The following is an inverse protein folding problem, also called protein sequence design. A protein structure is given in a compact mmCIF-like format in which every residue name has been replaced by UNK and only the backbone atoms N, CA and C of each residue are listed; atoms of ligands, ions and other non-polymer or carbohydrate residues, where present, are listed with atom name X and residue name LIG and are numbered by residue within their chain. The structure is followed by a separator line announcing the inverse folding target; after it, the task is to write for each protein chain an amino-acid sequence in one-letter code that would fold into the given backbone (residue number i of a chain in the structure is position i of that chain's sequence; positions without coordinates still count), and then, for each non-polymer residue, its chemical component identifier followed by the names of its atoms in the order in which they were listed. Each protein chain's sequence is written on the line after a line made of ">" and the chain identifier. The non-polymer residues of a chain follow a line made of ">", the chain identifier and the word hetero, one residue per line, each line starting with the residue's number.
data_IF_305422418546
#
_entry.id   IF_305422418546
#
_cell.length_a   1.000
_cell.length_b   1.000
_cell.length_c   1.000
_cell.angle_alpha   90.00
_cell.angle_beta   90.00
_cell.angle_gamma   90.00
#
_symmetry.space_group_name_H-M   'P 1'
#
loop_
_entity.id
_entity.type
_entity.pdbx_description
1 polymer ?
#
# COMPACT_ATOMS: atom_id res chain seq x y z
N UNK A 1 -5.81 -3.95 -33.66
CA UNK A 1 -6.79 -3.71 -34.13
C UNK A 1 -6.67 -3.15 -35.67
N UNK A 2 -5.63 -3.20 -35.91
CA UNK A 2 -5.03 -3.00 -37.38
C UNK A 2 -5.14 -3.64 -38.25
N UNK A 3 -5.75 -4.83 -38.34
CA UNK A 3 -6.36 -5.51 -39.74
C UNK A 3 -7.81 -5.68 -39.56
N UNK A 4 -8.77 -4.88 -39.03
CA UNK A 4 -9.87 -4.63 -39.36
C UNK A 4 -10.56 -3.44 -39.83
N UNK A 5 -9.52 -2.33 -40.54
CA UNK A 5 -10.16 -1.65 -41.02
C UNK A 5 -8.86 -1.47 -42.94
N UNK A 6 -8.32 -3.34 -43.06
CA UNK A 6 -7.74 -3.43 -43.90
C UNK A 6 -8.92 -3.68 -45.07
N UNK A 7 -9.16 -2.50 -46.37
CA UNK A 7 -10.16 -2.70 -47.18
C UNK A 7 -11.36 -1.98 -47.30
N UNK A 8 -11.62 -1.14 -45.75
CA UNK A 8 -12.25 -0.08 -46.30
C UNK A 8 -11.91 0.73 -46.92
N UNK A 9 -13.09 1.43 -47.73
CA UNK A 9 -12.40 3.31 -47.99
C UNK A 9 -13.09 3.77 -46.23
N UNK A 10 -12.36 5.82 -46.90
CA UNK A 10 -12.66 6.66 -45.99
C UNK A 10 -14.41 6.62 -45.37
N UNK A 11 -14.55 6.94 -46.26
CA UNK A 11 -16.51 6.74 -46.33
C UNK A 11 -17.14 5.62 -45.47
N UNK A 12 -16.66 4.34 -45.74
CA UNK A 12 -17.34 3.16 -45.09
C UNK A 12 -16.78 3.25 -43.64
N UNK A 13 -15.33 3.59 -43.20
CA UNK A 13 -14.80 3.68 -41.78
C UNK A 13 -15.86 4.97 -41.46
N UNK A 14 -16.09 5.65 -41.88
CA UNK A 14 -17.65 6.54 -41.17
C UNK A 14 -18.78 6.10 -41.02
N UNK A 15 -18.74 5.64 -41.97
CA UNK A 15 -20.35 4.56 -41.41
C UNK A 15 -20.26 3.42 -40.77
N UNK A 16 -19.19 2.80 -40.62
CA UNK A 16 -19.06 1.96 -39.74
C UNK A 16 -19.22 2.62 -37.99
N UNK A 17 -18.52 3.65 -37.82
CA UNK A 17 -18.38 4.51 -36.64
C UNK A 17 -19.77 5.24 -36.66
N UNK A 18 -20.09 5.56 -37.54
CA UNK A 18 -21.58 6.49 -37.38
C UNK A 18 -22.68 5.20 -37.04
N UNK A 19 -22.54 3.91 -37.55
CA UNK A 19 -23.72 2.86 -37.02
C UNK A 19 -23.58 2.49 -35.81
N UNK A 20 -21.82 2.33 -35.42
CA UNK A 20 -21.62 1.69 -34.13
C UNK A 20 -21.89 2.77 -33.21
N UNK A 21 -22.14 4.11 -33.10
CA UNK A 21 -22.51 4.77 -32.31
C UNK A 21 -23.43 5.38 -31.87
N UNK A 22 -24.55 5.30 -33.14
CA UNK A 22 -25.93 5.39 -33.66
C UNK A 22 -26.86 4.42 -32.92
N UNK A 23 -25.61 3.05 -32.96
CA UNK A 23 -27.13 2.16 -31.93
C UNK A 23 -26.60 1.92 -30.61
N UNK A 24 -25.98 3.09 -30.00
CA UNK A 24 -25.69 3.06 -28.37
C UNK A 24 -26.66 4.16 -27.97
N UNK A 25 -27.14 4.86 -28.82
CA UNK A 25 -28.17 6.03 -27.96
C UNK A 25 -29.48 5.59 -27.85
N UNK A 26 -29.58 4.78 -27.39
CA UNK A 26 -31.64 4.27 -26.80
C UNK A 26 -31.40 3.62 -25.34
N UNK A 27 -30.28 3.74 -24.82
CA UNK A 27 -30.16 4.01 -23.17
C UNK A 27 -29.24 4.65 -22.54
N UNK A 28 -28.46 5.48 -23.23
CA UNK A 28 -28.07 6.50 -22.29
C UNK A 28 -28.06 7.67 -23.27
N UNK A 29 -29.49 8.33 -23.73
CA UNK A 29 -30.00 9.58 -23.51
C UNK A 29 -31.13 9.63 -22.91
N UNK A 30 -31.19 9.29 -21.49
CA UNK A 30 -32.33 9.34 -20.65
C UNK A 30 -31.13 10.00 -19.12
N UNK A 31 -29.75 9.59 -18.70
CA UNK A 31 -29.19 10.32 -17.68
C UNK A 31 -28.05 11.17 -18.44
N UNK A 32 -27.63 11.65 -19.24
CA UNK A 32 -26.80 12.50 -20.31
C UNK A 32 -27.69 14.12 -20.47
N UNK A 33 -29.13 14.37 -20.51
CA UNK A 33 -29.97 15.39 -20.41
C UNK A 33 -29.76 15.84 -19.11
N UNK A 34 -29.59 15.30 -18.09
CA UNK A 34 -29.85 15.70 -16.70
C UNK A 34 -28.21 16.36 -16.48
N UNK A 35 -27.71 16.10 -17.15
CA UNK A 35 -26.41 16.49 -16.94
C UNK A 35 -25.96 18.13 -17.74
N UNK A 36 -26.61 17.95 -18.92
CA UNK A 36 -26.79 18.89 -19.87
C UNK A 36 -27.65 20.01 -19.11
N UNK A 37 -28.70 19.71 -18.45
CA UNK A 37 -29.60 20.80 -17.93
C UNK A 37 -28.67 21.01 -16.83
N UNK A 38 -28.35 20.56 -15.76
CA UNK A 38 -27.53 20.56 -14.94
C UNK A 38 -26.50 21.72 -15.05
N UNK A 39 -25.59 21.57 -16.22
CA UNK A 39 -24.75 22.51 -16.75
C UNK A 39 -25.46 23.98 -16.85
N UNK A 40 -26.59 23.88 -17.76
CA UNK A 40 -27.02 25.17 -17.89
C UNK A 40 -27.80 26.35 -16.94
N UNK A 41 -28.39 25.09 -16.07
CA UNK A 41 -28.78 25.24 -14.12
C UNK A 41 -27.86 26.66 -13.53
N UNK A 42 -26.41 25.38 -13.70
CA UNK A 42 -25.49 26.05 -13.10
C UNK A 42 -24.54 27.33 -13.37
N UNK A 43 -24.57 27.56 -15.04
CA UNK A 43 -24.51 28.75 -15.42
C UNK A 43 -25.58 29.91 -15.06
N UNK A 44 -26.35 29.66 -14.57
CA UNK A 44 -27.60 31.10 -13.79
C UNK A 44 -27.45 31.37 -13.29
N UNK A 45 -26.65 30.58 -12.04
CA UNK A 45 -25.83 30.56 -10.57
C UNK A 45 -24.57 31.27 -10.51
N UNK A 46 -23.65 31.78 -11.87
CA UNK A 46 -22.63 32.32 -11.58
C UNK A 46 -22.87 33.87 -10.90
N UNK A 47 -21.98 34.33 -10.36
CA UNK A 47 -21.88 35.32 -9.33
C UNK A 47 -21.51 36.50 -10.10
N UNK A 48 -22.26 37.69 -9.80
CA UNK A 48 -23.33 38.60 -11.05
C UNK A 48 -22.25 39.70 -9.76
N UNK A 49 -21.79 40.98 -10.49
CA UNK A 49 -20.85 42.27 -10.12
C UNK A 49 -22.09 43.00 -9.41
N UNK A 50 -23.02 43.23 -9.30
CA UNK A 50 -23.99 44.26 -9.52
C UNK A 50 -25.12 43.68 -8.48
N UNK A 51 -25.27 42.59 -8.35
CA UNK A 51 -25.95 41.88 -7.12
C UNK A 51 -26.00 41.39 -6.46
N UNK A 52 -24.55 40.49 -6.48
CA UNK A 52 -24.55 39.85 -5.49
C UNK A 52 -23.37 40.33 -4.36
N UNK A 53 -23.24 39.49 -3.30
CA UNK A 53 -22.12 39.89 -2.52
C UNK A 53 -21.10 39.57 -3.08
N UNK A 54 -19.77 40.23 -2.21
CA UNK A 54 -18.24 39.50 -2.42
C UNK A 54 -18.19 38.63 -1.61
N UNK A 55 -16.86 37.62 -2.04
CA UNK A 55 -16.13 37.19 -0.88
C UNK A 55 -15.08 37.60 -0.45
N UNK A 56 -15.21 37.53 1.04
CA UNK A 56 -13.88 38.17 1.30
C UNK A 56 -13.04 36.67 2.28
N UNK A 57 -11.43 36.89 1.90
CA UNK A 57 -10.95 35.72 2.88
C UNK A 57 -9.95 36.49 3.72
N UNK A 58 -10.62 35.90 5.29
CA UNK A 58 -9.79 36.34 6.42
C UNK A 58 -8.69 35.72 6.89
N UNK A 59 -8.01 35.54 7.49
CA UNK A 59 -6.89 35.35 8.11
C UNK A 59 -6.96 34.68 9.31
N UNK A 60 -7.40 33.28 9.54
CA UNK A 60 -7.94 32.81 10.86
C UNK A 60 -6.39 32.17 11.17
N UNK A 61 -6.35 32.29 13.15
CA UNK A 61 -5.25 31.22 13.79
C UNK A 61 -5.80 29.79 13.16
N UNK A 62 -4.40 28.67 13.05
CA UNK A 62 -4.75 27.29 12.28
C UNK A 62 -5.76 26.31 13.45
N UNK A 63 -6.66 25.91 13.12
CA UNK A 63 -7.04 24.79 13.29
C UNK A 63 -8.94 25.34 13.84
N UNK A 64 -8.69 26.91 14.64
CA UNK A 64 -9.70 27.30 15.26
C UNK A 64 -10.93 27.26 14.12
N UNK A 65 -10.64 27.26 12.65
CA UNK A 65 -11.74 27.67 11.51
C UNK A 65 -13.35 27.45 11.59
N UNK A 66 -13.16 26.53 11.90
CA UNK A 66 -15.11 25.82 12.38
C UNK A 66 -15.63 26.36 13.25
N UNK A 67 -14.73 26.88 14.52
CA UNK A 67 -15.14 27.18 15.80
C UNK A 67 -15.44 28.56 15.72
N UNK A 68 -15.00 29.41 14.74
CA UNK A 68 -14.71 31.23 14.83
C UNK A 68 -15.93 31.31 13.80
N UNK A 69 -16.33 30.03 12.71
CA UNK A 69 -17.53 30.34 11.81
C UNK A 69 -19.09 30.26 12.50
N UNK A 70 -18.82 29.29 13.69
CA UNK A 70 -19.83 28.92 14.86
C UNK A 70 -20.06 30.29 15.88
N UNK A 71 -18.65 31.10 16.00
CA UNK A 71 -18.97 31.92 16.57
C UNK A 71 -19.45 33.34 16.03
N UNK A 72 -18.88 33.52 14.61
CA UNK A 72 -19.70 34.58 13.99
C UNK A 72 -21.20 33.98 13.45
N UNK A 73 -21.25 33.28 13.35
CA UNK A 73 -23.14 32.75 13.60
C UNK A 73 -24.25 32.90 15.14
N UNK A 74 -23.40 32.66 15.59
CA UNK A 74 -23.93 32.92 17.16
C UNK A 74 -23.91 34.67 17.30
N UNK A 75 -22.31 35.69 17.09
CA UNK A 75 -22.41 36.59 16.88
C UNK A 75 -23.98 37.48 16.05
N UNK A 76 -24.23 36.77 15.12
CA UNK A 76 -24.76 37.19 14.08
C UNK A 76 -26.68 37.10 14.26
N UNK A 77 -26.92 36.11 14.84
CA UNK A 77 -28.20 35.73 15.40
C UNK A 77 -28.28 36.89 17.05
N UNK A 78 -27.39 36.82 17.69
CA UNK A 78 -27.34 37.59 19.06
C UNK A 78 -27.89 39.29 18.64
N UNK A 79 -27.04 39.50 17.54
CA UNK A 79 -27.27 41.22 17.05
C UNK A 79 -28.34 41.14 16.19
N UNK A 80 -28.94 40.40 15.39
CA UNK A 80 -30.25 40.59 14.76
C UNK A 80 -30.83 41.78 15.15
N UNK A 81 -31.40 42.19 15.97
CA UNK A 81 -32.45 42.63 16.40
C UNK A 81 -31.84 43.63 16.82
N UNK A 82 -30.91 43.81 17.21
CA UNK A 82 -30.30 45.13 17.77
C UNK A 82 -29.42 46.51 16.40
N UNK A 83 -29.37 47.74 17.07
CA UNK A 83 -29.20 48.72 16.28
C UNK A 83 -27.73 48.51 15.23
N UNK A 84 -27.01 47.31 16.02
CA UNK A 84 -25.31 47.10 15.85
C UNK A 84 -25.86 45.50 15.02
N UNK A 85 -26.82 45.33 14.02
CA UNK A 85 -26.80 43.99 13.34
C UNK A 85 -25.95 44.01 12.34
N UNK A 86 -25.14 42.37 11.86
CA UNK A 86 -24.17 42.43 10.91
C UNK A 86 -24.55 42.22 9.79
N UNK A 87 -23.99 42.91 9.07
CA UNK A 87 -24.33 42.96 7.33
C UNK A 87 -23.86 41.94 6.48
N UNK A 88 -23.42 41.12 7.23
CA UNK A 88 -22.49 39.69 6.44
C UNK A 88 -23.56 38.88 5.87
N UNK A 89 -23.77 37.99 4.83
CA UNK A 89 -24.16 37.08 4.67
C UNK A 89 -24.35 35.43 4.90
N UNK A 90 -22.92 35.38 4.69
CA UNK A 90 -22.31 33.63 5.25
C UNK A 90 -20.98 34.04 5.75
N UNK A 91 -20.47 32.98 6.26
CA UNK A 91 -19.02 31.94 6.65
C UNK A 91 -19.02 30.88 6.03
N UNK A 92 -18.45 30.91 5.35
CA UNK A 92 -17.97 29.60 4.53
C UNK A 92 -16.11 28.95 5.02
N UNK A 93 -15.83 27.86 5.58
CA UNK A 93 -15.19 26.97 6.36
C UNK A 93 -14.75 25.96 4.93
N UNK A 94 -13.93 26.13 4.09
CA UNK A 94 -13.45 25.18 2.89
C UNK A 94 -12.56 24.30 3.71
N UNK A 95 -12.91 22.37 3.47
CA UNK A 95 -12.55 21.21 3.99
C UNK A 95 -10.95 21.18 3.05
N UNK A 96 -9.73 20.54 4.03
CA UNK A 96 -8.51 20.92 3.56
C UNK A 96 -7.63 22.29 3.04
N UNK A 97 -8.07 23.61 3.23
CA UNK A 97 -7.70 24.82 3.45
C UNK A 97 -7.74 24.86 4.73
N UNK A 98 -6.20 25.12 5.69
CA UNK A 98 -5.98 25.60 6.81
C UNK A 98 -5.53 27.00 6.80
N UNK A 99 -6.02 27.99 8.22
CA UNK A 99 -5.49 29.15 8.10
C UNK A 99 -6.34 30.15 7.76
N UNK A 100 -7.75 29.92 7.44
CA UNK A 100 -8.28 31.37 6.18
C UNK A 100 -9.70 30.80 6.78
N UNK A 101 -11.17 31.62 6.60
CA UNK A 101 -11.94 31.65 6.44
C UNK A 101 -12.88 32.81 5.29
N UNK A 102 -14.21 32.53 4.92
CA UNK A 102 -14.19 33.14 3.82
C UNK A 102 -15.58 33.65 4.20
N UNK A 103 -15.83 34.87 4.27
CA UNK A 103 -17.12 36.39 4.84
C UNK A 103 -17.70 36.62 3.41
N UNK A 104 -18.69 35.98 3.03
CA UNK A 104 -19.96 36.67 2.40
C UNK A 104 -20.43 38.17 2.53
N UNK A 105 -19.74 39.76 2.18
CA UNK A 105 -20.46 40.68 2.11
C UNK A 105 -20.52 41.54 1.12
N UNK A 106 -21.75 42.35 0.78
CA UNK A 106 -20.74 43.70 -0.18
C UNK A 106 -20.22 44.21 -0.22
N UNK A 107 -19.59 44.76 1.32
CA UNK A 107 -18.38 46.15 1.19
C UNK A 107 -17.56 44.95 2.38
N UNK A 108 -15.76 45.56 2.26
CA UNK A 108 -14.97 45.39 2.95
C UNK A 108 -15.25 45.49 4.76
N UNK A 109 -16.12 47.00 4.87
CA UNK A 109 -16.87 47.52 6.44
C UNK A 109 -16.94 46.06 6.97
N UNK A 110 -18.33 46.03 6.11
CA UNK A 110 -19.04 44.94 6.87
C UNK A 110 -18.55 43.70 7.27
N UNK A 111 -17.67 43.18 6.64
CA UNK A 111 -17.01 42.17 7.53
C UNK A 111 -15.83 42.31 8.39
N UNK A 112 -15.13 43.60 8.34
CA UNK A 112 -14.47 44.58 9.59
C UNK A 112 -15.21 44.36 10.66
N UNK A 113 -16.42 44.94 10.47
CA UNK A 113 -17.46 45.24 11.65
C UNK A 113 -17.70 43.85 12.15
N UNK A 114 -17.81 43.11 11.59
CA UNK A 114 -18.00 41.80 11.94
C UNK A 114 -17.30 40.60 12.71
N UNK A 115 -15.83 41.27 11.97
CA UNK A 115 -15.13 40.51 12.82
C UNK A 115 -14.25 41.17 13.87
N UNK A 116 -15.08 42.29 14.44
CA UNK A 116 -14.39 42.92 15.57
C UNK A 116 -14.69 42.19 16.66
N UNK A 117 -13.69 42.14 17.51
CA UNK A 117 -13.32 41.42 18.85
C UNK A 117 -13.05 40.07 18.62
N UNK A 118 -12.84 39.55 17.79
CA UNK A 118 -12.78 38.06 17.63
C UNK A 118 -11.25 37.60 17.19
N UNK A 119 -10.51 37.13 18.46
CA UNK A 119 -9.39 37.09 18.34
C UNK A 119 -8.27 36.92 17.74
N UNK A 120 -9.06 35.25 16.82
CA UNK A 120 -8.71 34.54 16.18
C UNK A 120 -8.54 34.68 14.77
N UNK A 121 -9.04 36.29 14.63
CA UNK A 121 -9.07 36.59 13.11
C UNK A 121 -8.26 37.72 13.04
N UNK A 122 -7.63 37.70 11.71
CA UNK A 122 -6.64 39.02 11.56
C UNK A 122 -7.65 40.32 11.16
N UNK A 123 -8.12 41.24 11.84
CA UNK A 123 -8.61 42.00 11.09
C UNK A 123 -7.73 43.43 10.04
N UNK A 124 -6.45 43.66 10.03
CA UNK A 124 -5.86 44.08 9.28
C UNK A 124 -6.00 43.16 7.95
N UNK A 125 -6.08 42.11 7.59
CA UNK A 125 -5.96 41.83 6.45
C UNK A 125 -7.26 40.54 5.74
N UNK A 126 -8.36 41.32 5.34
CA UNK A 126 -9.25 41.56 4.54
C UNK A 126 -9.24 41.55 2.78
N UNK A 127 -8.96 40.55 2.52
CA UNK A 127 -8.70 40.21 1.08
C UNK A 127 -9.98 39.74 0.00
N UNK A 128 -10.22 40.57 -1.11
CA UNK A 128 -11.54 39.80 -2.00
C UNK A 128 -11.02 38.71 -2.70
N UNK A 129 -12.20 37.84 -2.63
CA UNK A 129 -11.95 37.03 -3.83
C UNK A 129 -12.44 37.32 -4.93
N UNK A 130 -11.25 37.30 -6.52
CA UNK A 130 -11.75 37.35 -7.10
C UNK A 130 -12.90 37.17 -7.74
N UNK A 131 -14.28 37.47 -8.37
CA UNK A 131 -15.40 36.88 -8.87
C UNK A 131 -15.13 35.69 -9.70
N UNK A 132 -14.47 35.48 -10.64
CA UNK A 132 -13.84 34.18 -11.33
C UNK A 132 -13.43 33.18 -10.45
N UNK A 133 -12.67 33.26 -9.39
CA UNK A 133 -12.49 32.47 -8.47
C UNK A 133 -13.41 32.33 -7.18
N UNK A 134 -14.68 32.95 -7.17
CA UNK A 134 -15.71 32.60 -6.36
C UNK A 134 -16.86 30.85 -6.50
N UNK A 135 -16.44 30.30 -7.78
CA UNK A 135 -17.06 29.05 -7.91
C UNK A 135 -15.89 28.44 -7.51
N UNK A 136 -14.30 28.58 -7.66
CA UNK A 136 -13.81 27.07 -7.09
C UNK A 136 -13.56 27.73 -5.85
N UNK A 137 -13.79 28.61 -5.04
CA UNK A 137 -13.33 28.60 -3.93
C UNK A 137 -14.63 27.29 -2.81
N UNK A 138 -15.85 27.09 -3.57
CA UNK A 138 -16.95 26.56 -3.06
C UNK A 138 -16.26 25.07 -4.13
N UNK A 139 -16.08 25.07 -4.84
CA UNK A 139 -16.02 23.65 -5.49
C UNK A 139 -15.00 22.31 -4.18
N UNK A 140 -16.11 21.55 -3.64
CA UNK A 140 -16.08 20.31 -2.84
C UNK A 140 -15.66 19.53 -4.32
N UNK A 141 -13.95 19.25 -4.14
CA UNK A 141 -13.76 18.19 -4.62
C UNK A 141 -14.02 16.78 -4.13
N UNK A 142 -15.04 16.04 -4.39
CA UNK A 142 -15.18 14.64 -4.08
C UNK A 142 -14.16 14.16 -4.35
N UNK A 143 -13.15 13.83 -3.51
CA UNK A 143 -11.49 13.15 -3.26
C UNK A 143 -12.04 11.82 -3.45
N UNK A 144 -13.79 11.22 -3.63
CA UNK A 144 -13.56 9.41 -3.69
C UNK A 144 -12.58 9.02 -4.36
N UNK A 145 -11.35 8.85 -3.78
CA UNK A 145 -10.48 8.55 -4.78
C UNK A 145 -11.43 7.32 -5.43
N UNK A 146 -11.19 7.21 -6.86
CA UNK A 146 -11.78 6.31 -7.69
C UNK A 146 -11.56 4.64 -7.25
N UNK A 147 -11.75 4.22 -6.29
CA UNK A 147 -11.31 3.07 -5.70
C UNK A 147 -11.92 2.09 -6.51
N UNK A 148 -10.89 1.28 -7.24
CA UNK A 148 -11.85 -0.10 -8.24
C UNK A 148 -11.22 -1.08 -7.34
N UNK A 149 -11.38 -2.50 -7.60
CA UNK A 149 -10.84 -3.77 -6.83
C UNK A 149 -10.01 -3.83 -7.56
N UNK A 150 -8.66 -4.42 -7.25
CA UNK A 150 -7.60 -4.79 -7.26
C UNK A 150 -6.39 -3.96 -7.19
N UNK A 151 -7.14 -2.49 -7.27
CA UNK A 151 -5.98 -0.96 -7.29
C UNK A 151 -5.23 -1.03 -6.04
N UNK A 152 -3.73 -0.94 -6.01
CA UNK A 152 -2.61 -0.94 -4.80
C UNK A 152 -3.08 0.52 -3.90
N UNK A 153 -3.41 0.26 -2.70
CA UNK A 153 -3.37 1.61 -2.22
C UNK A 153 -2.19 1.38 -0.75
N UNK A 154 -1.39 2.22 -0.28
CA UNK A 154 -0.86 2.24 1.51
C UNK A 154 -1.52 2.41 2.31
N UNK A 155 -1.31 1.95 3.51
CA UNK A 155 -1.98 2.42 4.72
C UNK A 155 -0.90 3.67 5.75
N UNK A 156 -1.98 4.54 5.98
CA UNK A 156 -1.36 5.97 6.47
C UNK A 156 -1.49 5.41 8.17
N UNK A 157 -2.24 4.92 8.83
CA UNK A 157 -2.34 4.25 10.17
C UNK A 157 -2.29 2.96 10.30
N UNK A 158 -2.29 2.53 11.76
CA UNK A 158 -2.46 1.21 12.23
C UNK A 158 -1.29 0.34 12.09
N UNK A 159 -0.70 -0.62 13.06
CA UNK A 159 0.55 -1.76 12.67
C UNK A 159 0.33 -2.17 11.49
N UNK A 160 -0.12 -1.07 10.14
CA UNK A 160 0.09 -1.62 8.62
C UNK A 160 0.62 -0.50 8.24
N UNK A 161 1.05 0.98 8.76
CA UNK A 161 1.64 1.74 7.97
C UNK A 161 2.30 1.53 7.16
N UNK A 162 2.29 2.34 6.40
CA UNK A 162 3.18 2.02 4.82
C UNK A 162 3.23 1.05 3.99
N UNK A 163 2.57 -0.49 4.78
CA UNK A 163 2.80 -1.55 4.03
C UNK A 163 1.68 -1.50 2.64
N UNK A 164 1.78 -1.81 1.89
CA UNK A 164 1.18 -2.03 0.43
C UNK A 164 -0.45 -2.85 0.63
N UNK A 165 -0.85 -2.81 0.11
CA UNK A 165 -2.28 -3.85 0.22
C UNK A 165 -3.05 -3.58 -1.20
N UNK A 166 -3.99 -3.97 -1.60
CA UNK A 166 -4.88 -4.31 -2.54
C UNK A 166 -6.11 -4.46 -2.04
N UNK A 167 -6.71 -3.67 -3.12
CA UNK A 167 -7.90 -3.65 -2.40
C UNK A 167 -8.91 -4.54 -3.30
N UNK A 168 -9.96 -4.83 -1.87
CA UNK A 168 -10.80 -6.13 -2.53
C UNK A 168 -11.89 -5.85 -2.74
N UNK A 169 -12.46 -5.10 -1.70
CA UNK A 169 -14.07 -4.29 -1.95
C UNK A 169 -14.25 -3.00 -1.25
N UNK A 170 -14.81 -2.38 -2.26
CA UNK A 170 -14.89 -0.78 -1.00
C UNK A 170 -16.39 -0.60 -0.65
N UNK A 171 -16.67 -0.57 0.37
CA UNK A 171 -18.13 -0.07 0.69
C UNK A 171 -18.20 1.39 0.97
N UNK A 172 -18.89 1.93 0.02
CA UNK A 172 -19.53 3.41 -0.34
C UNK A 172 -20.28 3.92 0.94
N UNK A 173 -21.06 3.21 1.29
CA UNK A 173 -22.43 3.28 1.81
C UNK A 173 -21.97 3.83 3.34
N UNK A 174 -20.77 2.41 3.81
CA UNK A 174 -20.26 2.85 5.41
C UNK A 174 -18.73 3.24 5.49
N UNK A 175 -18.38 3.72 4.51
CA UNK A 175 -17.11 4.39 4.60
C UNK A 175 -15.71 3.84 5.10
N UNK A 176 -15.83 2.44 4.77
CA UNK A 176 -15.01 1.11 4.61
C UNK A 176 -14.35 0.96 3.17
N UNK A 177 -13.03 0.24 3.02
CA UNK A 177 -12.40 -0.44 2.64
C UNK A 177 -12.54 -2.22 3.03
N UNK A 178 -12.20 -3.35 1.63
CA UNK A 178 -11.64 -4.40 2.41
C UNK A 178 -10.32 -4.79 1.74
N UNK A 179 -9.37 -5.14 2.55
CA UNK A 179 -7.87 -4.86 1.90
C UNK A 179 -7.54 -6.13 2.15
N UNK A 180 -7.21 -6.88 0.87
CA UNK A 180 -5.94 -8.01 0.57
C UNK A 180 -4.21 -7.35 1.23
N UNK A 181 -3.95 -7.58 2.19
CA UNK A 181 -2.31 -7.23 2.56
C UNK A 181 -1.62 -8.98 3.77
N UNK A 182 -0.10 -8.31 3.20
CA UNK A 182 0.55 -9.19 4.08
C UNK A 182 0.50 -9.48 5.38
N UNK A 183 0.49 -9.65 6.30
CA UNK A 183 0.16 -9.84 7.52
C UNK A 183 1.43 -9.84 8.76
N UNK A 184 1.05 -9.32 9.79
CA UNK A 184 2.38 -8.95 10.38
C UNK A 184 2.27 -10.04 12.17
N UNK A 185 1.73 -11.09 12.24
CA UNK A 185 2.09 -12.23 13.46
C UNK A 185 3.38 -12.32 13.70
N UNK A 186 2.99 -12.27 15.45
CA UNK A 186 4.35 -12.72 16.22
C UNK A 186 3.75 -14.04 16.53
N UNK A 187 4.93 -14.53 15.99
CA UNK A 187 5.13 -16.36 16.07
C UNK A 187 5.90 -16.83 17.02
N UNK A 188 6.31 -15.18 18.14
CA UNK A 188 6.93 -15.96 19.42
C UNK A 188 5.92 -16.21 20.70
N UNK A 189 4.87 -15.53 20.78
CA UNK A 189 4.08 -15.48 21.46
C UNK A 189 3.08 -16.41 21.62
N UNK A 190 3.02 -17.29 22.50
CA UNK A 190 2.40 -18.12 23.09
C UNK A 190 1.16 -17.68 22.94
N UNK A 191 -0.23 -18.57 22.66
CA UNK A 191 -1.39 -18.37 23.08
C UNK A 191 -2.32 -20.42 23.50
N UNK A 192 -3.32 -19.69 23.58
CA UNK A 192 -4.27 -20.44 24.52
C UNK A 192 -3.69 -21.67 25.70
N UNK A 193 -3.41 -22.70 25.99
CA UNK A 193 -3.11 -23.21 26.89
C UNK A 193 -1.60 -23.44 27.63
N UNK A 194 -0.67 -22.64 26.03
CA UNK A 194 0.81 -22.34 26.14
C UNK A 194 1.02 -21.35 26.82
N UNK A 195 0.15 -20.06 26.74
CA UNK A 195 0.38 -19.20 27.70
C UNK A 195 0.64 -19.31 29.07
N UNK A 196 1.31 -18.55 29.26
CA UNK A 196 1.54 -17.79 30.66
C UNK A 196 0.54 -16.91 31.92
N UNK A 197 0.13 -17.80 32.99
CA UNK A 197 -0.78 -16.99 33.61
C UNK A 197 -0.89 -15.39 33.85
N UNK A 198 0.14 -15.43 33.68
CA UNK A 198 0.35 -13.89 33.80
C UNK A 198 0.35 -12.88 32.76
N UNK A 199 0.65 -13.28 31.16
CA UNK A 199 0.76 -12.69 30.17
C UNK A 199 -0.45 -12.05 29.89
N UNK A 200 -0.55 -10.74 29.69
CA UNK A 200 -1.50 -9.94 29.06
C UNK A 200 -2.24 -10.26 27.91
N UNK A 201 -3.49 -10.08 27.92
CA UNK A 201 -4.14 -10.37 26.28
C UNK A 201 -3.73 -9.76 25.46
N UNK A 202 -3.28 -8.21 25.34
CA UNK A 202 -2.95 -7.72 24.54
C UNK A 202 -1.35 -6.70 25.11
N UNK A 203 -0.60 -7.35 24.60
CA UNK A 203 0.98 -6.50 25.33
C UNK A 203 1.28 -5.77 23.65
N UNK A 204 1.43 -4.70 24.52
CA UNK A 204 1.89 -3.16 23.33
C UNK A 204 2.93 -3.69 22.72
N UNK A 205 3.19 -4.32 21.51
CA UNK A 205 4.24 -4.47 21.01
C UNK A 205 5.03 -3.07 20.62
N UNK A 206 6.70 -3.02 21.25
CA UNK A 206 7.30 -2.42 21.33
C UNK A 206 7.76 -2.43 19.76
N UNK A 207 7.89 -3.23 19.18
CA UNK A 207 8.28 -3.69 17.64
C UNK A 207 7.22 -4.41 17.17
N UNK A 208 6.89 -3.73 15.57
CA UNK A 208 6.19 -4.54 14.91
C UNK A 208 6.99 -5.57 14.06
N UNK A 209 5.99 -6.94 13.93
CA UNK A 209 6.40 -7.78 13.59
C UNK A 209 6.57 -8.29 12.21
N UNK A 210 7.39 -8.47 11.95
CA UNK A 210 7.94 -8.83 10.02
C UNK A 210 6.72 -9.36 9.45
N UNK A 211 6.71 -8.76 8.11
CA UNK A 211 5.56 -9.11 7.28
C UNK A 211 5.85 -10.26 6.99
N UNK A 212 4.89 -11.64 6.97
CA UNK A 212 5.44 -12.58 6.50
C UNK A 212 3.73 -12.98 5.91
N UNK A 213 3.57 -13.86 5.22
CA UNK A 213 2.05 -14.32 4.78
C UNK A 213 1.92 -15.52 6.25
N UNK A 214 0.47 -16.17 6.22
CA UNK A 214 -0.38 -16.64 7.13
C UNK A 214 0.01 -17.67 7.25
N UNK A 215 0.85 -18.76 8.36
CA UNK A 215 0.85 -19.94 8.29
C UNK A 215 0.52 -20.72 9.04
N UNK A 216 -1.03 -21.35 8.62
CA UNK A 216 -1.62 -22.19 9.45
C UNK A 216 -0.88 -23.15 10.28
N UNK A 217 -0.06 -23.98 9.96
CA UNK A 217 0.64 -24.78 10.43
C UNK A 217 2.01 -24.43 11.62
N UNK A 218 2.12 -23.31 11.64
CA UNK A 218 2.62 -22.84 13.08
C UNK A 218 1.86 -22.21 13.96
N UNK A 219 0.36 -22.39 14.07
CA UNK A 219 -0.39 -22.14 15.28
C UNK A 219 -0.78 -22.76 15.44
N UNK A 220 -1.05 -23.90 15.17
CA UNK A 220 -1.94 -24.94 15.05
C UNK A 220 -1.18 -25.93 16.61
N UNK A 221 -1.75 -26.09 17.16
CA UNK A 221 -1.51 -26.46 18.47
C UNK A 221 -1.92 -28.01 18.19
N UNK A 222 -1.42 -29.22 19.12
CA UNK A 222 -1.57 -30.58 19.33
C UNK A 222 -2.68 -30.80 19.92
N UNK A 223 -3.61 -31.06 19.12
CA UNK A 223 -4.89 -31.40 19.46
C UNK A 223 -5.34 -32.98 20.04
N UNK A 224 -4.28 -33.48 20.30
CA UNK A 224 -4.43 -34.82 20.96
C UNK A 224 -3.48 -34.96 21.43
N UNK A 225 -3.88 -35.75 22.85
CA UNK A 225 -2.99 -36.17 24.24
C UNK A 225 -1.83 -36.86 23.54
N UNK A 226 -1.66 -37.70 22.20
CA UNK A 226 -0.60 -38.52 21.86
C UNK A 226 0.55 -37.90 21.19
N UNK A 227 0.43 -36.51 21.40
CA UNK A 227 1.68 -35.65 20.53
C UNK A 227 2.47 -35.57 21.50
N UNK A 228 1.94 -35.06 22.84
CA UNK A 228 2.59 -34.50 23.81
C UNK A 228 4.13 -35.41 23.94
N UNK A 229 3.60 -36.65 24.31
CA UNK A 229 4.39 -37.76 24.46
C UNK A 229 5.75 -38.40 23.77
N UNK A 230 5.17 -37.42 21.95
CA UNK A 230 6.63 -38.22 20.76
C UNK A 230 7.66 -36.73 21.61
N UNK A 231 6.98 -35.30 21.64
CA UNK A 231 7.90 -34.03 21.61
C UNK A 231 9.03 -34.20 23.12
N UNK A 232 8.42 -34.70 23.93
CA UNK A 232 9.00 -35.16 25.02
C UNK A 232 9.72 -36.24 24.76
N UNK A 233 9.44 -37.48 23.80
CA UNK A 233 10.58 -38.26 24.00
C UNK A 233 11.66 -37.99 22.99
N UNK A 234 11.33 -37.31 22.24
CA UNK A 234 12.52 -36.86 20.74
C UNK A 234 13.22 -36.13 21.79
N UNK A 235 13.18 -34.76 22.64
CA UNK A 235 13.86 -34.53 23.21
C UNK A 235 15.03 -35.14 23.82
N UNK A 236 14.54 -36.06 24.63
CA UNK A 236 15.38 -37.28 25.53
C UNK A 236 16.74 -37.95 24.49
N UNK A 237 16.44 -38.21 23.58
CA UNK A 237 17.09 -39.26 22.49
C UNK A 237 18.20 -38.26 21.75
N UNK A 238 17.72 -36.77 21.13
CA UNK A 238 18.76 -35.71 20.39
C UNK A 238 19.62 -35.37 21.55
N UNK A 239 20.20 -35.32 22.21
CA UNK A 239 21.49 -34.74 23.09
C UNK A 239 22.38 -34.17 22.04
N UNK A 240 22.32 -33.37 21.16
CA UNK A 240 23.25 -32.84 20.07
C UNK A 240 23.16 -32.42 18.80
N UNK A 241 22.01 -31.82 18.71
CA UNK A 241 21.67 -31.37 17.62
C UNK A 241 20.92 -29.57 18.07
N UNK A 242 21.27 -28.35 17.83
CA UNK A 242 21.33 -27.34 18.03
C UNK A 242 19.57 -26.91 17.42
N UNK A 243 19.16 -27.91 17.68
CA UNK A 243 17.21 -27.46 17.05
C UNK A 243 16.54 -26.10 17.48
N UNK A 244 16.43 -25.02 16.67
CA UNK A 244 15.77 -24.08 16.41
C UNK A 244 14.28 -24.47 17.20
N UNK A 245 13.49 -24.21 18.56
CA UNK A 245 12.56 -24.52 19.18
C UNK A 245 11.65 -24.63 18.49
N UNK A 246 10.75 -25.25 17.55
CA UNK A 246 9.55 -25.64 16.78
C UNK A 246 8.54 -25.30 18.24
N UNK A 247 8.03 -24.10 18.19
CA UNK A 247 6.82 -23.92 19.52
C UNK A 247 5.80 -23.51 19.09
N UNK A 248 4.68 -24.55 18.34
CA UNK A 248 3.61 -24.02 18.24
C UNK A 248 2.83 -23.55 18.93
N UNK A 249 2.75 -22.24 18.96
CA UNK A 249 2.17 -21.32 19.99
C UNK A 249 0.86 -21.66 20.17
N UNK A 250 0.17 -22.45 19.65
CA UNK A 250 -1.52 -22.45 20.18
C UNK A 250 -1.99 -21.04 19.51
N UNK A 251 -3.05 -21.73 19.19
CA UNK A 251 -4.20 -20.35 18.83
C UNK A 251 -5.40 -21.35 18.40
N UNK A 252 -6.39 -20.84 18.72
CA UNK A 252 -7.82 -21.27 18.18
C UNK A 252 -7.71 -20.49 16.52
N UNK A 253 -8.12 -21.75 15.86
CA UNK A 253 -8.16 -21.94 14.02
C UNK A 253 -9.68 -22.56 14.15
N UNK A 254 -10.24 -21.14 12.97
CA UNK A 254 -11.11 -21.90 12.68
C UNK A 254 -11.35 -21.59 10.76
N UNK A 255 -11.77 -22.47 10.04
CA UNK A 255 -11.98 -22.72 8.89
C UNK A 255 -13.22 -22.61 8.59
N UNK A 256 -13.82 -21.31 7.45
CA UNK A 256 -14.96 -21.29 7.10
C UNK A 256 -14.20 -21.00 5.18
N UNK A 257 -14.96 -22.24 4.50
CA UNK A 257 -14.88 -22.29 2.98
C UNK A 257 -13.05 -22.23 2.89
N UNK A 258 -12.45 -20.77 1.79
CA UNK A 258 -11.37 -20.73 1.52
C UNK A 258 -11.07 -19.45 2.75
N UNK A 259 -11.31 -19.14 3.44
CA UNK A 259 -10.94 -18.27 4.92
C UNK A 259 -10.73 -19.26 6.16
N UNK A 260 -9.48 -18.60 6.84
CA UNK A 260 -8.70 -19.14 7.70
C UNK A 260 -9.18 -17.88 9.12
N UNK A 261 -9.85 -18.20 10.05
CA UNK A 261 -9.84 -17.65 10.93
C UNK A 261 -8.79 -17.88 11.69
N UNK A 262 -8.38 -16.62 12.32
CA UNK A 262 -7.31 -16.25 13.51
C UNK A 262 -7.04 -15.01 14.14
N UNK A 263 -7.20 -14.86 15.66
CA UNK A 263 -7.41 -14.41 16.18
C UNK A 263 -8.19 -12.71 16.16
N UNK A 264 -9.80 -13.29 14.94
CA UNK A 264 -10.83 -12.60 14.55
C UNK A 264 -10.57 -11.90 13.46
N UNK A 265 -9.22 -12.14 12.64
CA UNK A 265 -8.29 -11.85 11.38
C UNK A 265 -9.21 -12.70 10.38
N UNK A 266 -9.33 -12.89 8.86
CA UNK A 266 -9.59 -13.67 8.04
C UNK A 266 -8.47 -13.68 7.39
N UNK A 267 -8.11 -14.86 7.17
CA UNK A 267 -6.95 -15.14 6.28
C UNK A 267 -7.33 -16.18 5.03
N UNK A 268 -6.72 -16.02 3.72
CA UNK A 268 -7.20 -16.79 2.56
C UNK A 268 -5.97 -16.77 1.65
N UNK A 269 -5.31 -17.72 1.46
CA UNK A 269 -3.69 -17.82 0.89
C UNK A 269 -2.83 -17.45 1.46
N UNK A 270 -2.39 -17.28 3.04
CA UNK A 270 -1.81 -16.72 3.52
C UNK A 270 -2.08 -14.98 3.64
N UNK A 271 -2.81 -14.73 3.15
CA UNK A 271 -3.01 -12.84 2.90
C UNK A 271 -3.84 -12.80 4.22
N UNK A 272 -3.99 -11.71 4.82
CA UNK A 272 -5.21 -11.00 5.65
C UNK A 272 -5.95 -10.25 4.79
N UNK A 273 -7.66 -10.65 4.97
CA UNK A 273 -8.41 -10.11 4.39
C UNK A 273 -9.11 -9.06 5.38
N UNK A 274 -9.24 -8.33 5.66
CA UNK A 274 -9.71 -7.15 6.52
C UNK A 274 -10.40 -5.40 6.19
N UNK A 275 -11.22 -5.19 6.83
CA UNK A 275 -11.88 -4.18 7.14
C UNK A 275 -11.24 -3.12 7.41
N UNK A 276 -11.41 -1.54 6.75
CA UNK A 276 -10.31 -0.42 7.50
C UNK A 276 -11.21 0.89 6.83
N UNK A 277 -11.01 1.66 7.40
CA UNK A 277 -11.76 2.97 7.18
C UNK A 277 -11.27 4.09 6.29
N UNK A 278 -11.94 4.56 5.14
CA UNK A 278 -11.27 4.52 4.00
C UNK A 278 -10.66 6.05 3.95
N UNK A 279 -10.71 6.79 5.19
CA UNK A 279 -9.78 7.88 5.98
C UNK A 279 -8.16 7.36 6.22
N UNK A 280 -8.17 6.21 6.29
CA UNK A 280 -7.07 5.37 6.93
C UNK A 280 -5.74 5.16 5.63
N UNK A 281 -6.35 4.93 4.40
CA UNK A 281 -5.70 4.68 3.13
C UNK A 281 -4.97 5.49 2.17
N UNK A 282 -3.74 5.49 1.54
CA UNK A 282 -3.50 6.57 0.89
C UNK A 282 -3.91 5.96 -0.71
N UNK A 283 -4.62 6.51 -1.92
CA UNK A 283 -4.67 6.50 -2.86
C UNK A 283 -3.68 6.89 -3.44
N UNK A 284 -3.33 8.19 -3.60
CA UNK A 284 -2.34 8.98 -4.71
C UNK A 284 -1.36 8.31 -4.72
N UNK A 285 -0.47 8.40 -5.93
CA UNK A 285 1.19 8.04 -5.31
C UNK A 285 1.68 6.97 -5.07
N UNK A 286 0.47 5.99 -4.82
CA UNK A 286 0.95 4.55 -4.71
C UNK A 286 1.60 3.62 -5.87
N UNK A 287 2.95 3.65 -6.01
CA UNK A 287 3.57 3.19 -7.13
C UNK A 287 4.53 1.74 -6.29
N UNK A 288 3.55 0.39 -6.38
CA UNK A 288 4.16 -0.77 -6.15
C UNK A 288 5.75 -1.27 -6.36
N UNK A 289 6.79 -1.30 -5.28
CA UNK A 289 7.94 -1.65 -5.84
C UNK A 289 7.55 -3.59 -6.42
N UNK A 290 8.91 -3.84 -7.44
CA UNK A 290 8.73 -5.30 -7.52
C UNK A 290 8.88 -6.07 -6.50
N UNK A 291 9.79 -5.94 -5.43
CA UNK A 291 10.02 -6.76 -4.29
C UNK A 291 8.13 -6.80 -3.11
N UNK A 292 8.06 -5.77 -3.04
CA UNK A 292 6.47 -5.91 -2.90
C UNK A 292 5.41 -6.44 -3.40
N UNK A 293 5.33 -5.99 -5.29
CA UNK A 293 4.78 -6.98 -5.83
C UNK A 293 4.80 -8.89 -6.26
N UNK A 294 6.05 -8.95 -6.03
CA UNK A 294 6.61 -10.62 -5.86
C UNK A 294 5.63 -11.19 -4.31
N UNK A 295 4.95 -10.39 -3.38
CA UNK A 295 4.42 -10.88 -1.94
C UNK A 295 3.43 -11.02 -2.36
N UNK A 296 2.71 -10.22 -3.37
CA UNK A 296 1.08 -10.36 -3.76
C UNK A 296 1.13 -11.54 -4.73
N UNK A 297 1.94 -12.38 -4.67
CA UNK A 297 1.25 -13.34 -5.46
C UNK A 297 1.33 -14.72 -5.36
N UNK A 298 0.23 -15.09 -5.76
CA UNK A 298 -0.10 -16.75 -5.62
C UNK A 298 0.71 -17.71 -6.25
N UNK A 299 0.86 -17.24 -7.60
CA UNK A 299 1.16 -18.06 -8.75
C UNK A 299 2.51 -17.27 -9.59
N UNK A 300 3.28 -18.17 -10.07
CA UNK A 300 4.11 -17.28 -11.11
C UNK A 300 3.58 -16.67 -12.05
N UNK A 301 1.97 -16.85 -12.94
CA UNK A 301 1.18 -16.86 -14.05
C UNK A 301 0.72 -14.98 -13.55
N UNK A 302 0.56 -15.05 -12.26
CA UNK A 302 -0.11 -13.68 -11.90
C UNK A 302 1.09 -12.79 -11.82
N UNK A 303 2.64 -13.16 -11.77
CA UNK A 303 3.63 -12.13 -12.10
C UNK A 303 3.70 -11.29 -13.42
N UNK A 304 3.35 -12.41 -14.38
CA UNK A 304 3.58 -12.11 -15.82
C UNK A 304 2.60 -11.08 -16.16
N UNK A 305 1.07 -11.53 -15.84
CA UNK A 305 0.04 -10.40 -16.50
C UNK A 305 0.10 -8.48 -15.43
N UNK A 306 0.89 -8.74 -14.44
CA UNK A 306 1.11 -6.97 -13.52
C UNK A 306 2.33 -7.00 -14.07
N UNK A 307 3.55 -7.54 -14.27
CA UNK A 307 4.59 -7.13 -15.31
C UNK A 307 4.44 -6.48 -16.53
N UNK A 308 3.55 -6.95 -17.33
CA UNK A 308 3.40 -6.68 -18.68
C UNK A 308 3.07 -5.09 -18.31
N UNK A 309 2.56 -4.54 -17.56
CA UNK A 309 2.34 -2.86 -17.27
C UNK A 309 3.84 -2.14 -16.88
N UNK A 310 4.76 -3.08 -16.54
CA UNK A 310 6.18 -2.32 -15.91
C UNK A 310 7.19 -2.28 -16.82
N UNK A 311 7.52 -1.52 -17.42
CA UNK A 311 8.82 -1.97 -17.76
C UNK A 311 9.85 -2.10 -16.76
N UNK A 312 10.69 -3.09 -16.93
CA UNK A 312 11.17 -3.85 -15.86
C UNK A 312 12.61 -3.60 -16.21
N UNK A 313 13.54 -2.40 -15.71
CA UNK A 313 14.77 -2.68 -16.13
C UNK A 313 15.14 -2.41 -14.45
N UNK A 314 15.67 -3.75 -14.06
CA UNK A 314 16.86 -3.97 -13.05
C UNK A 314 16.10 -4.98 -11.83
N UNK A 315 16.30 -6.13 -12.38
CA UNK A 315 17.00 -7.27 -11.81
C UNK A 315 18.50 -7.67 -11.64
N UNK A 316 18.31 -6.76 -10.41
CA UNK A 316 19.76 -6.57 -10.24
C UNK A 316 20.39 -7.50 -8.54
N UNK A 317 20.46 -8.65 -9.12
CA UNK A 317 21.10 -9.47 -8.39
C UNK A 317 21.99 -8.55 -6.96
N UNK A 318 21.30 -8.70 -6.03
CA UNK A 318 22.07 -7.81 -4.85
C UNK A 318 23.05 -8.44 -4.17
N UNK A 319 24.43 -8.32 -4.60
CA UNK A 319 25.59 -9.11 -3.67
C UNK A 319 26.13 -8.43 -2.42
N UNK A 320 26.06 -9.26 -1.41
CA UNK A 320 27.22 -8.70 -0.58
C UNK A 320 28.63 -9.00 -0.14
N UNK A 321 29.64 -8.57 0.27
CA UNK A 321 30.74 -9.03 0.63
C UNK A 321 31.04 -10.21 1.28
N UNK A 322 31.13 -11.54 0.91
CA UNK A 322 30.85 -12.52 1.17
C UNK A 322 30.11 -13.50 0.29
N UNK A 323 29.58 -12.96 -0.54
CA UNK A 323 28.95 -13.94 -0.97
C UNK A 323 29.54 -15.16 -2.43
N UNK A 324 29.25 -16.42 -2.36
CA UNK A 324 29.85 -17.05 -3.89
C UNK A 324 29.43 -16.82 -4.77
N UNK A 325 30.19 -16.35 -5.59
CA UNK A 325 29.76 -16.17 -7.05
C UNK A 325 30.13 -16.58 -7.98
N UNK A 326 29.48 -17.18 -9.28
CA UNK A 326 30.27 -17.60 -10.84
C UNK A 326 29.76 -16.68 -11.78
N UNK A 327 30.84 -16.89 -12.64
CA UNK A 327 30.81 -15.83 -13.65
C UNK A 327 29.89 -16.31 -14.97
N UNK A 328 28.59 -15.77 -15.04
CA UNK A 328 27.75 -16.48 -16.04
C UNK A 328 27.82 -15.80 -17.35
N UNK A 329 28.37 -14.95 -17.80
CA UNK A 329 28.26 -14.08 -18.91
C UNK A 329 30.16 -13.36 -19.35
N UNK A 330 30.49 -13.22 -20.14
CA UNK A 330 31.72 -13.10 -20.10
C UNK A 330 32.73 -13.71 -20.84
N UNK A 331 34.27 -13.50 -20.88
CA UNK A 331 35.50 -14.43 -21.46
C UNK A 331 35.83 -15.11 -20.37
N UNK A 332 35.55 -14.97 -18.66
CA UNK A 332 35.64 -15.34 -17.55
C UNK A 332 34.41 -16.97 -17.02
N UNK A 333 33.65 -17.21 -18.06
CA UNK A 333 32.46 -18.07 -17.95
C UNK A 333 32.96 -19.04 -17.33
N UNK A 334 32.30 -19.82 -16.15
CA UNK A 334 32.50 -20.69 -14.67
C UNK A 334 33.17 -20.34 -14.10
N UNK A 335 34.08 -18.99 -14.14
CA UNK A 335 34.78 -18.66 -12.79
C UNK A 335 34.42 -18.94 -11.82
N UNK A 336 34.70 -19.23 -10.39
CA UNK A 336 34.16 -19.13 -9.22
C UNK A 336 34.85 -18.44 -8.20
N UNK A 337 34.12 -17.23 -7.29
CA UNK A 337 34.57 -16.85 -6.21
C UNK A 337 33.78 -15.86 -5.32
N UNK A 338 34.49 -15.89 -4.18
CA UNK A 338 34.44 -14.56 -3.27
C UNK A 338 34.11 -13.08 -3.19
N UNK A 339 33.39 -12.73 -3.34
CA UNK A 339 32.86 -10.92 -3.56
C UNK A 339 33.26 -10.27 -2.43
N UNK A 340 34.74 -9.63 -2.76
CA UNK A 340 34.92 -8.72 -1.74
C UNK A 340 34.27 -7.18 -1.36
N UNK A 341 34.67 -7.01 -2.47
CA UNK A 341 33.39 -5.31 -2.44
C UNK A 341 32.51 -5.13 -3.30
N UNK A 342 31.24 -4.48 -3.10
CA UNK A 342 30.42 -4.27 -4.00
C UNK A 342 30.23 -2.11 -4.72
N UNK A 343 31.00 -2.25 -5.21
CA UNK A 343 30.78 -0.42 -6.23
C UNK A 343 29.79 -0.45 -6.89
N UNK A 344 28.46 0.29 -6.55
CA UNK A 344 27.35 -0.12 -7.77
C UNK A 344 27.12 -1.36 -8.39
N UNK A 345 27.75 -0.82 -9.57
CA UNK A 345 27.25 -1.89 -10.49
C UNK A 345 28.70 -2.78 -10.96
N UNK A 346 29.91 -2.63 -10.27
CA UNK A 346 31.11 -3.23 -9.94
C UNK A 346 30.72 -4.06 -8.88
N UNK A 347 31.78 -5.20 -9.23
CA UNK A 347 32.14 -5.78 -8.07
C UNK A 347 33.50 -6.78 -8.48
N UNK A 348 33.93 -6.57 -7.62
CA UNK A 348 35.51 -7.04 -6.81
C UNK A 348 35.12 -8.65 -6.25
N UNK A 349 35.45 -9.47 -7.24
CA UNK A 349 35.64 -11.27 -6.48
C UNK A 349 36.77 -11.31 -6.42
N UNK A 350 37.37 -12.29 -5.37
CA UNK A 350 38.48 -12.93 -5.50
C UNK A 350 38.47 -14.74 -5.65
N UNK A 351 38.79 -14.31 -6.86
CA UNK A 351 38.53 -15.72 -7.58
C UNK A 351 38.88 -17.46 -6.48
N UNK A 352 38.63 -18.21 -7.05
CA UNK A 352 38.78 -19.72 -6.20
C UNK A 352 39.25 -20.05 -7.42
N UNK A 353 40.42 -20.19 -8.04
CA UNK A 353 41.38 -20.83 -9.11
C UNK A 353 43.13 -20.99 -8.51
N UNK A 354 43.80 -21.80 -9.20
CA UNK A 354 44.77 -22.38 -8.29
C UNK A 354 45.60 -21.15 -8.87
N UNK A 355 45.59 -20.73 -10.23
CA UNK A 355 46.69 -19.67 -11.32
C UNK A 355 46.12 -18.10 -10.58
N UNK A 356 44.64 -17.87 -10.26
CA UNK A 356 44.43 -16.76 -10.26
C UNK A 356 44.17 -16.24 -8.92
N UNK A 357 45.30 -15.53 -8.11
CA UNK A 357 44.93 -14.88 -6.91
C UNK A 357 44.79 -13.12 -6.80
N UNK A 358 44.86 -12.87 -7.92
CA UNK A 358 44.29 -11.29 -7.70
C UNK A 358 43.21 -11.17 -7.84
N UNK A 359 41.94 -10.14 -6.88
CA UNK A 359 40.96 -9.53 -7.53
C UNK A 359 40.70 -9.58 -9.02
N UNK A 360 39.76 -9.91 -9.25
CA UNK A 360 38.71 -9.65 -10.27
C UNK A 360 37.85 -8.61 -10.40
N UNK A 361 37.27 -7.41 -11.40
CA UNK A 361 36.44 -6.72 -10.97
C UNK A 361 35.39 -6.85 -12.24
N UNK A 362 34.23 -7.42 -12.12
CA UNK A 362 33.22 -7.62 -13.04
C UNK A 362 32.05 -6.65 -13.09
N UNK A 363 31.19 -6.58 -13.94
CA UNK A 363 30.21 -6.38 -13.87
C UNK A 363 29.14 -7.02 -13.10
N UNK A 364 27.92 -6.82 -12.12
CA UNK A 364 27.09 -7.48 -11.31
C UNK A 364 26.34 -7.83 -12.46
N UNK A 365 26.05 -7.92 -13.33
CA UNK A 365 24.86 -8.25 -14.70
C UNK A 365 26.11 -9.70 -15.55
N UNK A 366 27.49 -9.77 -15.42
CA UNK A 366 27.97 -11.29 -15.84
C UNK A 366 27.71 -12.07 -14.64
N UNK A 367 27.39 -11.78 -13.00
CA UNK A 367 27.78 -12.74 -12.11
C UNK A 367 26.40 -13.34 -11.91
N UNK A 368 26.58 -14.52 -11.20
CA UNK A 368 25.49 -14.47 -10.62
C UNK A 368 25.73 -15.21 -9.52
N UNK A 369 24.60 -15.11 -8.02
CA UNK A 369 25.19 -16.10 -6.75
C UNK A 369 25.37 -17.78 -7.23
N UNK A 370 26.36 -18.30 -6.35
CA UNK A 370 26.62 -19.92 -6.95
C UNK A 370 26.68 -20.42 -5.23
N UNK A 371 25.71 -21.33 -5.70
CA UNK A 371 25.28 -22.81 -4.07
C UNK A 371 25.55 -23.98 -4.08
N UNK A 372 25.55 -24.75 -3.18
CA UNK A 372 26.40 -25.72 -3.34
C UNK A 372 24.50 -26.40 -2.72
N UNK A 373 24.53 -27.85 -2.97
CA UNK A 373 23.91 -28.58 -1.93
C UNK A 373 24.27 -28.92 -0.85
N UNK A 374 23.55 -28.98 0.29
CA UNK A 374 24.09 -28.44 1.53
C UNK A 374 23.82 -27.29 2.19
N UNK A 375 24.24 -25.95 1.41
CA UNK A 375 24.50 -24.68 1.82
C UNK A 375 22.96 -24.24 2.87
N UNK A 376 23.41 -23.74 3.58
CA UNK A 376 22.54 -23.39 4.48
C UNK A 376 22.20 -21.53 4.05
N UNK A 377 21.21 -21.36 3.26
CA UNK A 377 20.25 -20.32 3.14
C UNK A 377 19.23 -19.30 3.97
N UNK A 378 19.33 -18.09 3.61
CA UNK A 378 18.11 -17.19 3.77
C UNK A 378 17.90 -16.54 3.14
N UNK A 379 16.50 -16.51 2.63
CA UNK A 379 15.53 -15.69 1.27
C UNK A 379 15.76 -14.23 1.84
N UNK A 380 16.19 -13.31 1.43
CA UNK A 380 16.61 -12.28 0.99
C UNK A 380 14.85 -11.22 0.40
N UNK A 381 14.82 -11.75 -0.54
CA UNK A 381 13.53 -11.34 -0.98
C UNK A 381 12.46 -12.35 -1.62
N UNK A 382 11.47 -11.48 -2.00
CA UNK A 382 10.16 -12.52 -2.62
C UNK A 382 9.15 -13.30 -1.73
N UNK A 383 8.55 -14.35 -1.79
CA UNK A 383 7.35 -14.24 -1.16
C UNK A 383 7.87 -15.11 0.07
N UNK A 384 8.98 -15.76 0.12
CA UNK A 384 9.52 -16.69 1.23
C UNK A 384 10.66 -15.61 1.99
N UNK A 385 10.72 -14.21 2.05
CA UNK A 385 11.28 -13.64 2.52
C UNK A 385 11.89 -13.97 4.15
N UNK A 386 12.73 -13.60 4.24
CA UNK A 386 13.03 -13.97 6.07
C UNK A 386 13.34 -15.16 6.39
N UNK A 387 12.81 -16.40 5.59
CA UNK A 387 12.62 -17.78 5.98
C UNK A 387 14.10 -18.09 5.18
N UNK A 388 14.85 -19.47 6.11
CA UNK A 388 16.19 -20.23 6.20
C UNK A 388 15.68 -21.74 5.72
N UNK A 389 16.72 -22.13 5.16
CA UNK A 389 16.62 -23.40 4.73
C UNK A 389 18.03 -24.17 4.08
N UNK A 390 17.83 -25.04 3.84
CA UNK A 390 18.95 -25.95 3.42
C UNK A 390 18.74 -26.23 1.88
N UNK A 391 20.06 -25.77 1.15
CA UNK A 391 19.84 -25.89 -0.48
C UNK A 391 19.76 -27.76 -0.67
N UNK A 392 18.58 -28.34 -1.03
CA UNK A 392 18.66 -29.96 -1.83
C UNK A 392 18.99 -30.02 -2.92
N UNK A 393 19.02 -28.95 -4.02
CA UNK A 393 19.14 -28.91 -5.53
C UNK A 393 19.01 -27.92 -6.24
N UNK A 394 20.45 -27.44 -6.49
CA UNK A 394 20.49 -26.57 -7.52
C UNK A 394 20.57 -27.02 -9.14
N UNK A 395 19.63 -26.10 -9.88
CA UNK A 395 19.33 -26.06 -11.07
C UNK A 395 19.73 -24.90 -11.75
N UNK A 396 19.91 -24.57 -13.19
CA UNK A 396 20.76 -23.58 -13.88
C UNK A 396 20.35 -22.39 -13.57
N UNK A 397 18.62 -22.16 -13.34
CA UNK A 397 18.23 -20.82 -12.82
C UNK A 397 17.07 -21.22 -11.52
N UNK A 398 16.98 -22.10 -10.90
CA UNK A 398 16.45 -22.80 -9.77
C UNK A 398 16.96 -23.03 -8.99
N UNK A 399 17.22 -22.14 -7.92
CA UNK A 399 17.72 -23.51 -6.16
C UNK A 399 16.29 -23.79 -5.38
N UNK A 400 16.14 -25.12 -4.98
CA UNK A 400 15.38 -25.94 -3.97
C UNK A 400 15.92 -25.51 -2.38
N UNK A 401 15.48 -25.08 -1.78
CA UNK A 401 15.32 -24.73 -0.45
C UNK A 401 14.59 -25.90 -0.59
N UNK A 402 14.91 -26.64 0.81
CA UNK A 402 13.90 -26.89 2.34
C UNK A 402 14.01 -25.95 3.18
N UNK A 403 12.81 -25.31 3.83
CA UNK A 403 12.75 -24.49 4.46
C UNK A 403 12.80 -24.86 5.91
N UNK A 404 13.63 -24.60 6.86
CA UNK A 404 14.09 -25.14 8.37
C UNK A 404 12.49 -24.86 9.17
N UNK A 405 11.34 -23.78 8.46
CA UNK A 405 10.27 -23.64 9.30
C UNK A 405 9.55 -24.10 8.99
N UNK A 406 9.14 -24.74 7.49
CA UNK A 406 7.87 -25.26 6.88
C UNK A 406 8.10 -26.74 6.32
N UNK A 407 9.33 -26.88 6.56
CA UNK A 407 9.60 -28.61 5.61
C UNK A 407 9.55 -28.72 4.41
N UNK A 408 8.31 -27.21 3.84
CA UNK A 408 8.34 -27.63 2.23
C UNK A 408 9.50 -27.48 1.47
N UNK A 409 9.43 -27.58 0.12
CA UNK A 409 10.26 -27.23 -1.12
C UNK A 409 9.98 -25.72 -1.43
N UNK A 410 11.35 -24.92 -0.93
CA UNK A 410 10.78 -23.34 -1.75
C UNK A 410 11.54 -23.07 -2.57
N UNK A 411 11.21 -22.72 -3.92
CA UNK A 411 11.52 -22.67 -5.30
C UNK A 411 11.49 -21.63 -6.19
N UNK A 412 13.11 -20.91 -5.99
CA UNK A 412 13.56 -19.67 -6.52
C UNK A 412 14.57 -19.23 -6.59
N UNK A 413 15.32 -18.17 -7.87
CA UNK A 413 16.02 -17.86 -8.28
C UNK A 413 17.53 -17.31 -7.71
N UNK A 414 18.57 -17.77 -7.72
CA UNK A 414 19.66 -17.72 -6.94
C UNK A 414 19.56 -16.50 -6.56
N UNK A 415 19.70 -15.51 -7.14
CA UNK A 415 19.79 -13.95 -6.97
C UNK A 415 18.67 -13.56 -5.52
N UNK A 416 17.68 -14.18 -4.93
CA UNK A 416 16.88 -14.20 -4.01
C UNK A 416 17.88 -14.72 -2.39
N UNK A 417 18.63 -15.16 -2.66
CA UNK A 417 19.21 -16.23 -1.31
C UNK A 417 20.48 -15.62 -1.36
N UNK A 418 21.01 -15.51 0.49
CA UNK A 418 21.93 -15.02 1.15
C UNK A 418 22.45 -16.25 1.93
N UNK A 419 23.35 -16.32 1.65
CA UNK A 419 24.22 -17.62 2.63
C UNK A 419 24.77 -17.72 4.06
N UNK A 420 24.35 -18.13 4.89
CA UNK A 420 24.32 -17.43 6.22
C UNK A 420 25.56 -18.02 6.62
N UNK A 421 26.79 -17.38 6.62
CA UNK A 421 27.99 -18.24 7.24
C UNK A 421 27.98 -18.33 8.81
N UNK A 422 27.93 -19.25 9.04
CA UNK A 422 27.77 -19.60 10.46
C UNK A 422 29.14 -19.25 11.36
#
# INVERSE_FOLDING_TARGET
>A
MAYFFSGMNEDQIEDYFKKKYANQSSYASVMDDDAALDDISRHSLLPSTNKDPNLWIVKCRLGEEKLVALQLMRKFIAYENTDNSLQIKSVVVKEGLKGMIYIEAFKQSHVATAITGVSALNQFRIAMVPIKEMCDTLKVAKDIPSLKNGMYVRLRRTMYRDDLAQVDWVDVAHNKVYLKLVPRIDYTRMRGALRAPDEPRFVKMKRRPQARLFDVERIKQLSTPYCILSIIFLSYILRGYKYYNFREIGGDVSTDGDFVTFEGNQYRRGFLYKWFPLNIIQVDGVKPSLSELEKFQETSDDLKKELEGMKVKDLSCIFSPGDYVEVADGELVNLRGRVQSVDGEKIVMLPDHEDLKEPLTLNACELRKFFKTGDHVKVINGRYEGDTGLIVRVEDNLVILLSDLTMHEVNDQPGIFYTESH
#
